data_IF_727741515091
#
_entry.id   IF_727741515091
#
_cell.length_a   1.000
_cell.length_b   1.000
_cell.length_c   1.000
_cell.angle_alpha   90.00
_cell.angle_beta   90.00
_cell.angle_gamma   90.00
#
_symmetry.space_group_name_H-M   'P 1'
#
loop_
_entity.id
_entity.type
_entity.pdbx_description
1 polymer ?
#
# COMPACT_ATOMS: atom_id res chain seq x y z
N UNK A 1 26.18 -10.32 -4.27
CA UNK A 1 25.02 -11.04 -3.09
C UNK A 1 23.92 -11.76 -3.89
N UNK A 2 22.78 -10.80 -4.13
CA UNK A 2 21.39 -11.33 -4.54
C UNK A 2 21.50 -12.40 -5.69
N UNK A 3 22.52 -11.94 -6.88
CA UNK A 3 22.74 -12.31 -8.02
C UNK A 3 23.40 -13.82 -7.68
N UNK A 4 23.79 -13.88 -6.87
CA UNK A 4 25.13 -15.38 -6.63
C UNK A 4 24.06 -16.41 -5.76
N UNK A 5 23.02 -15.88 -4.96
CA UNK A 5 22.14 -16.52 -4.28
C UNK A 5 21.02 -17.00 -4.72
N UNK A 6 20.37 -16.58 -5.63
CA UNK A 6 19.51 -16.39 -6.70
C UNK A 6 19.14 -18.23 -7.45
N UNK A 7 20.23 -18.79 -7.65
CA UNK A 7 20.15 -19.99 -8.26
C UNK A 7 20.02 -21.06 -7.18
N UNK A 8 20.46 -21.13 -5.75
CA UNK A 8 19.67 -21.76 -5.17
C UNK A 8 18.76 -21.60 -4.40
N UNK A 9 18.30 -20.09 -4.48
CA UNK A 9 17.00 -20.10 -3.52
C UNK A 9 15.71 -20.61 -4.68
N UNK A 10 16.24 -20.21 -6.02
CA UNK A 10 14.97 -20.51 -7.10
C UNK A 10 15.14 -22.22 -7.36
N UNK A 11 15.72 -23.18 -7.37
CA UNK A 11 16.12 -24.47 -7.06
C UNK A 11 15.47 -25.05 -5.93
N UNK A 12 15.15 -24.54 -4.42
CA UNK A 12 14.98 -24.64 -2.98
C UNK A 12 13.45 -25.18 -3.59
N UNK A 13 12.88 -26.32 -2.74
CA UNK A 13 11.54 -27.01 -2.82
C UNK A 13 10.73 -25.84 -2.32
N UNK A 14 9.16 -26.29 -3.26
CA UNK A 14 8.39 -24.88 -2.49
C UNK A 14 8.32 -25.65 -0.94
N UNK A 15 8.11 -26.80 -0.72
CA UNK A 15 7.94 -26.80 0.84
C UNK A 15 9.23 -26.35 2.06
N UNK A 16 10.29 -26.50 1.55
CA UNK A 16 11.39 -25.57 2.21
C UNK A 16 11.28 -24.49 2.11
N UNK A 17 10.85 -23.76 1.12
CA UNK A 17 10.88 -22.48 0.53
C UNK A 17 9.60 -21.72 1.99
N UNK A 18 8.80 -22.41 2.00
CA UNK A 18 7.08 -22.52 2.62
C UNK A 18 8.18 -22.23 4.23
N UNK A 19 8.07 -23.68 4.74
CA UNK A 19 8.90 -23.59 6.10
C UNK A 19 9.78 -22.48 6.34
N UNK A 20 11.23 -21.96 5.68
CA UNK A 20 11.87 -20.65 5.73
C UNK A 20 10.86 -19.60 6.16
N UNK A 21 9.79 -19.48 5.23
CA UNK A 21 8.98 -17.71 5.09
C UNK A 21 8.14 -18.45 6.65
N UNK A 22 7.67 -19.12 6.82
CA UNK A 22 6.78 -19.21 8.68
C UNK A 22 7.53 -19.33 9.22
N UNK A 23 9.05 -19.29 9.09
CA UNK A 23 9.60 -19.43 10.25
C UNK A 23 10.09 -18.14 10.48
N UNK A 24 10.33 -17.13 9.16
CA UNK A 24 10.57 -15.88 9.19
C UNK A 24 9.33 -15.11 9.90
N UNK A 25 8.10 -15.60 9.64
CA UNK A 25 7.00 -15.11 10.28
C UNK A 25 6.92 -14.93 11.89
N UNK A 26 6.87 -16.36 12.03
CA UNK A 26 7.41 -16.26 13.63
C UNK A 26 8.46 -15.39 14.25
N UNK A 27 9.44 -15.63 14.11
CA UNK A 27 10.46 -14.65 14.11
C UNK A 27 9.90 -12.96 14.07
N UNK A 28 10.14 -12.88 12.88
CA UNK A 28 8.97 -11.35 13.19
C UNK A 28 7.91 -11.02 14.26
N UNK A 29 7.12 -11.86 14.31
CA UNK A 29 6.49 -11.92 15.58
C UNK A 29 6.89 -12.07 16.97
N UNK A 30 7.64 -12.85 17.13
CA UNK A 30 8.34 -12.81 18.25
C UNK A 30 9.38 -11.90 19.18
N UNK A 31 9.93 -11.13 17.63
CA UNK A 31 10.63 -9.68 17.67
C UNK A 31 9.14 -8.19 18.40
N UNK A 32 8.47 -8.68 18.10
CA UNK A 32 7.49 -7.55 18.20
C UNK A 32 7.90 -6.49 19.04
N UNK A 33 8.65 -6.65 20.20
CA UNK A 33 8.79 -5.50 20.99
C UNK A 33 10.29 -4.72 20.54
N UNK A 34 11.02 -5.02 19.77
CA UNK A 34 11.96 -4.62 19.03
C UNK A 34 11.47 -3.57 18.16
N UNK A 35 10.38 -3.82 16.89
CA UNK A 35 10.13 -3.07 15.99
C UNK A 35 9.10 -1.93 16.81
N UNK A 36 7.76 -2.44 17.73
CA UNK A 36 7.77 -1.13 18.62
C UNK A 36 8.67 -0.04 19.27
N UNK A 37 9.78 -0.56 19.67
CA UNK A 37 10.78 0.38 19.85
C UNK A 37 11.47 1.08 18.72
N UNK A 38 11.44 0.70 18.05
CA UNK A 38 11.60 1.51 16.76
C UNK A 38 10.90 2.91 16.33
N UNK A 39 9.47 2.51 16.65
CA UNK A 39 8.31 3.56 16.42
C UNK A 39 8.80 4.99 16.21
N UNK A 40 9.90 5.53 16.83
CA UNK A 40 10.26 6.64 17.43
C UNK A 40 10.66 7.18 16.76
N UNK A 41 11.45 6.60 15.69
CA UNK A 41 11.79 7.68 13.99
C UNK A 41 10.69 7.63 12.60
N UNK A 42 9.29 7.69 13.10
CA UNK A 42 8.73 8.05 12.45
C UNK A 42 7.24 8.99 13.06
N UNK A 43 7.34 8.92 14.68
CA UNK A 43 6.35 9.77 15.01
C UNK A 43 5.23 9.17 15.64
N UNK A 44 5.28 7.93 14.95
CA UNK A 44 3.90 6.66 14.99
C UNK A 44 3.78 6.27 16.54
N UNK A 45 2.15 6.18 16.73
CA UNK A 45 1.99 5.41 17.94
C UNK A 45 2.17 3.94 17.98
N UNK A 46 2.69 3.61 19.37
CA UNK A 46 3.03 1.83 19.25
C UNK A 46 2.07 1.20 19.34
N UNK A 47 0.80 1.43 18.99
CA UNK A 47 -0.36 0.51 18.49
C UNK A 47 -0.30 0.16 17.38
N UNK A 48 0.19 1.20 16.30
CA UNK A 48 0.24 1.38 14.82
C UNK A 48 1.42 0.32 14.36
N UNK A 49 2.40 0.20 15.11
CA UNK A 49 3.47 -0.52 15.25
C UNK A 49 3.39 -2.37 15.14
N UNK A 50 2.90 -2.45 16.62
CA UNK A 50 1.82 -3.80 16.63
C UNK A 50 1.01 -4.18 15.29
N UNK A 51 0.34 -3.11 15.07
CA UNK A 51 -0.38 -3.46 13.99
C UNK A 51 0.07 -3.73 12.88
N UNK A 52 1.77 -3.45 12.39
CA UNK A 52 2.39 -3.67 11.35
C UNK A 52 2.94 -4.83 11.79
N UNK A 53 3.08 -5.33 12.56
CA UNK A 53 3.97 -6.15 12.96
C UNK A 53 2.75 -7.96 12.52
N UNK A 54 1.86 -7.35 12.87
CA UNK A 54 1.04 -8.42 13.08
C UNK A 54 0.64 -8.93 11.53
N UNK A 55 0.57 -7.88 10.69
CA UNK A 55 0.00 -7.90 9.31
C UNK A 55 0.95 -8.15 8.45
N UNK A 56 2.56 -7.87 8.63
CA UNK A 56 3.79 -8.17 8.04
C UNK A 56 3.99 -9.95 8.35
N UNK A 57 3.72 -10.28 9.42
CA UNK A 57 3.74 -11.40 9.54
C UNK A 57 2.71 -12.61 9.01
N UNK A 58 1.58 -12.03 8.88
CA UNK A 58 0.47 -12.69 8.23
C UNK A 58 0.75 -12.76 6.68
N UNK A 59 1.16 -11.72 5.87
CA UNK A 59 1.77 -11.39 4.48
C UNK A 59 3.30 -12.84 4.36
N UNK A 60 3.82 -12.75 4.94
CA UNK A 60 4.54 -13.86 5.20
C UNK A 60 4.47 -15.07 5.62
N UNK A 61 3.11 -15.46 6.28
CA UNK A 61 2.08 -17.05 6.41
C UNK A 61 1.43 -16.93 4.69
N UNK A 62 0.97 -15.82 4.07
CA UNK A 62 0.42 -16.09 3.23
C UNK A 62 1.39 -16.73 1.57
N UNK A 63 2.63 -15.69 2.01
CA UNK A 63 3.10 -16.13 0.76
C UNK A 63 3.92 -17.12 0.87
N UNK A 64 4.05 -18.01 2.14
CA UNK A 64 3.96 -19.29 2.50
C UNK A 64 3.08 -20.57 2.10
N UNK A 65 2.00 -19.98 1.89
CA UNK A 65 1.02 -20.79 1.75
C UNK A 65 1.09 -20.57 -0.20
N UNK A 66 1.26 -19.49 -0.58
CA UNK A 66 1.48 -19.27 -2.35
C UNK A 66 2.67 -20.07 -2.90
N UNK A 67 3.55 -20.71 -2.13
CA UNK A 67 4.51 -21.46 -3.08
C UNK A 67 4.43 -22.92 -3.58
N UNK A 68 3.06 -23.35 -3.36
CA UNK A 68 2.47 -24.23 -3.84
C UNK A 68 1.38 -24.13 -5.13
N UNK A 69 1.28 -22.81 -5.21
CA UNK A 69 0.45 -22.42 -5.89
C UNK A 69 0.91 -22.08 -7.20
N UNK A 70 2.10 -21.65 -7.29
CA UNK A 70 2.61 -21.34 -8.62
C UNK A 70 2.66 -22.28 -10.01
N UNK A 71 1.50 -22.23 -10.33
CA UNK A 71 1.58 -23.49 -11.09
C UNK A 71 2.05 -22.73 -12.17
N UNK A 72 1.49 -23.98 -13.10
CA UNK A 72 1.79 -23.41 -15.12
C UNK A 72 0.36 -24.91 -15.95
N UNK A 73 0.48 -24.14 -16.86
CA UNK A 73 -1.09 -24.53 -17.93
C UNK A 73 -0.42 -25.57 -18.70
N UNK A 74 -0.91 -26.81 -19.19
CA UNK A 74 -0.87 -27.69 -20.35
C UNK A 74 -1.89 -27.13 -21.32
N UNK A 75 -1.19 -26.80 -22.31
CA UNK A 75 -2.32 -26.17 -23.67
C UNK A 75 -1.97 -26.84 -25.07
N UNK A 76 -2.89 -27.35 -25.50
CA UNK A 76 -3.07 -28.12 -26.80
C UNK A 76 -2.46 -27.83 -27.62
N UNK A 77 -1.41 -28.29 -28.71
CA UNK A 77 -1.00 -28.37 -29.63
C UNK A 77 -1.65 -28.55 -30.57
N UNK A 78 -1.49 -27.26 -31.47
CA UNK A 78 -1.83 -27.75 -33.09
C UNK A 78 -0.81 -28.55 -34.25
N UNK A 79 0.35 -28.80 -33.42
CA UNK A 79 1.26 -30.09 -33.77
C UNK A 79 1.06 -31.01 -33.61
N UNK A 80 0.87 -32.23 -34.87
CA UNK A 80 0.74 -33.55 -34.38
C UNK A 80 2.00 -34.02 -33.05
N UNK A 81 1.97 -34.52 -32.38
CA UNK A 81 3.03 -35.48 -31.24
C UNK A 81 3.96 -34.22 -30.73
N UNK A 82 3.46 -32.99 -31.07
CA UNK A 82 3.98 -32.05 -29.57
C UNK A 82 2.97 -31.95 -28.50
N UNK A 83 3.45 -31.81 -26.74
CA UNK A 83 2.90 -31.60 -25.93
C UNK A 83 3.47 -30.18 -25.28
N UNK A 84 2.69 -29.28 -25.31
CA UNK A 84 3.25 -27.83 -25.05
C UNK A 84 2.64 -27.79 -23.48
N UNK A 85 3.53 -27.00 -22.66
CA UNK A 85 3.00 -26.21 -21.39
C UNK A 85 3.54 -24.76 -21.19
N UNK A 86 3.10 -24.06 -20.38
CA UNK A 86 3.36 -22.99 -19.82
C UNK A 86 3.75 -22.72 -18.71
N UNK A 87 4.90 -22.66 -18.17
CA UNK A 87 5.37 -22.81 -16.81
C UNK A 87 5.87 -21.51 -16.23
N UNK A 88 5.37 -21.54 -14.80
CA UNK A 88 5.92 -20.17 -14.00
C UNK A 88 7.66 -20.23 -14.23
N UNK A 89 8.13 -19.21 -14.12
CA UNK A 89 9.54 -19.16 -13.34
C UNK A 89 10.13 -18.39 -12.73
N UNK A 90 10.82 -18.16 -11.22
CA UNK A 90 11.20 -17.15 -10.84
C UNK A 90 12.05 -16.15 -11.44
N UNK A 91 11.61 -14.85 -11.57
CA UNK A 91 12.52 -13.78 -12.83
C UNK A 91 13.65 -13.16 -12.24
N UNK A 92 14.16 -13.53 -11.11
CA UNK A 92 15.94 -13.43 -11.24
C UNK A 92 15.83 -12.25 -9.70
N UNK A 93 16.40 -11.51 -9.98
CA UNK A 93 16.87 -10.62 -8.61
C UNK A 93 15.51 -9.28 -8.74
N UNK A 94 14.66 -9.24 -7.75
CA UNK A 94 13.71 -8.29 -7.17
C UNK A 94 14.30 -6.79 -6.25
N UNK A 95 13.81 -5.88 -7.68
CA UNK A 95 14.35 -4.73 -6.15
C UNK A 95 13.10 -4.38 -5.53
N UNK A 96 12.95 -4.35 -4.63
CA UNK A 96 11.76 -3.55 -3.40
C UNK A 96 12.31 -2.07 -3.08
N UNK A 97 11.55 -1.40 -3.18
CA UNK A 97 11.47 0.17 -2.26
C UNK A 97 10.54 0.31 -1.49
N UNK A 98 10.72 0.29 -0.43
CA UNK A 98 9.64 0.54 0.70
C UNK A 98 10.01 2.09 1.94
N UNK A 99 8.21 2.70 1.43
CA UNK A 99 8.45 3.70 2.49
C UNK A 99 8.31 3.59 4.12
N UNK A 100 8.66 4.46 4.80
CA UNK A 100 8.19 4.72 6.04
C UNK A 100 6.93 4.97 6.76
N UNK A 101 5.91 4.83 5.94
CA UNK A 101 4.76 5.28 6.84
C UNK A 101 3.88 4.06 7.43
N UNK A 102 4.30 2.78 7.05
CA UNK A 102 4.35 1.26 7.70
C UNK A 102 5.27 0.57 7.22
N UNK A 103 7.17 0.65 8.22
CA UNK A 103 7.45 0.19 7.02
C UNK A 103 7.75 -1.17 7.69
N UNK A 104 6.92 -1.69 8.78
CA UNK A 104 7.49 -3.35 8.66
C UNK A 104 6.42 -3.99 7.41
N UNK A 105 5.27 -3.22 7.37
CA UNK A 105 4.20 -3.70 5.87
C UNK A 105 4.54 -3.98 4.95
N UNK A 106 5.09 -2.41 4.73
CA UNK A 106 5.31 -2.09 3.26
C UNK A 106 6.80 -2.61 2.84
N UNK A 107 7.67 -2.90 3.96
CA UNK A 107 9.00 -3.79 3.97
C UNK A 107 8.75 -5.28 3.69
N UNK A 108 8.09 -6.04 4.36
CA UNK A 108 7.81 -7.27 3.86
C UNK A 108 6.40 -7.66 3.00
N UNK A 109 5.76 -6.62 2.39
CA UNK A 109 5.00 -6.66 1.58
C UNK A 109 6.07 -6.80 -0.32
N UNK A 110 7.11 -5.55 -0.15
CA UNK A 110 8.14 -5.83 -1.12
C UNK A 110 9.07 -7.18 -1.13
N UNK A 111 8.78 -7.75 -0.30
CA UNK A 111 9.76 -9.19 -0.07
C UNK A 111 9.55 -10.37 0.42
N UNK A 112 8.16 -10.63 0.78
CA UNK A 112 7.34 -11.53 0.81
C UNK A 112 6.67 -12.74 -0.50
N UNK A 113 6.44 -11.97 -1.24
CA UNK A 113 5.80 -12.48 -2.69
C UNK A 113 6.86 -12.69 -3.39
N UNK A 114 7.86 -11.88 -3.65
CA UNK A 114 9.11 -12.07 -4.27
C UNK A 114 9.86 -13.98 -3.56
N UNK A 115 10.15 -13.79 -2.80
CA UNK A 115 10.77 -15.15 -2.15
C UNK A 115 9.70 -16.43 -2.66
N UNK A 116 8.75 -15.93 -2.37
CA UNK A 116 7.86 -17.00 -2.22
C UNK A 116 7.81 -17.45 -3.56
N UNK A 117 7.76 -16.63 -4.49
CA UNK A 117 8.14 -17.07 -6.56
C UNK A 117 9.46 -17.55 -6.31
N UNK A 118 10.21 -17.47 -5.77
CA UNK A 118 11.76 -18.33 -6.10
C UNK A 118 12.45 -16.98 -6.42
N UNK A 119 12.46 -15.77 -6.23
CA UNK A 119 13.12 -14.52 -6.41
C UNK A 119 14.13 -14.30 -5.16
N UNK A 120 15.03 -13.83 -5.53
CA UNK A 120 16.34 -12.90 -4.63
C UNK A 120 15.97 -11.97 -4.44
N UNK A 121 15.90 -10.96 -3.28
CA UNK A 121 15.42 -9.59 -3.21
C UNK A 121 16.91 -8.78 -2.14
N UNK A 122 16.94 -7.17 -3.18
CA UNK A 122 17.63 -6.27 -2.58
C UNK A 122 16.32 -5.12 -2.42
N UNK A 123 16.02 -5.00 -0.74
CA UNK A 123 15.25 -4.16 -0.09
C UNK A 123 15.62 -2.89 0.20
N UNK A 124 15.55 -1.80 -0.59
CA UNK A 124 16.09 0.24 -0.63
C UNK A 124 15.26 0.10 0.86
N UNK A 125 15.87 0.58 1.83
CA UNK A 125 15.23 0.99 3.18
C UNK A 125 14.75 2.46 3.07
N UNK A 126 14.10 2.44 3.19
CA UNK A 126 13.28 4.30 3.41
C UNK A 126 14.34 4.78 4.77
N UNK A 127 15.02 6.16 3.92
CA UNK A 127 15.89 7.00 4.88
C UNK A 127 15.29 7.52 6.21
N UNK A 128 14.06 7.81 6.09
CA UNK A 128 13.00 7.64 7.61
C UNK A 128 12.78 6.70 8.77
N UNK A 129 12.84 5.20 8.14
CA UNK A 129 12.97 3.99 9.23
C UNK A 129 13.51 3.25 8.82
N UNK A 130 15.14 3.97 8.71
CA UNK A 130 16.28 2.54 8.47
C UNK A 130 16.59 1.49 9.72
N UNK A 131 16.46 1.81 10.58
CA UNK A 131 16.48 0.48 12.03
C UNK A 131 15.22 -0.26 11.60
N UNK A 132 13.78 -0.02 11.11
CA UNK A 132 13.19 -1.04 11.11
C UNK A 132 13.55 -2.13 9.92
N UNK A 133 13.59 -1.25 8.80
CA UNK A 133 14.15 -2.32 7.43
C UNK A 133 15.33 -2.89 7.88
N UNK A 134 16.06 -2.71 8.38
CA UNK A 134 17.66 -3.85 9.05
C UNK A 134 16.87 -4.80 10.02
N UNK A 135 16.09 -4.04 10.90
CA UNK A 135 15.47 -5.47 11.75
C UNK A 135 14.90 -6.49 10.85
N UNK A 136 14.05 -6.40 9.66
CA UNK A 136 13.24 -6.60 8.91
C UNK A 136 14.54 -7.76 8.26
N UNK A 137 15.55 -7.12 7.60
CA UNK A 137 16.62 -8.05 7.07
C UNK A 137 17.26 -8.92 7.88
N UNK A 138 17.28 -8.95 9.42
CA UNK A 138 17.71 -9.42 10.36
C UNK A 138 16.69 -10.70 10.54
N UNK A 139 15.59 -10.67 10.99
CA UNK A 139 14.78 -11.54 11.41
C UNK A 139 14.85 -12.42 10.03
N UNK A 140 14.70 -11.92 8.72
CA UNK A 140 14.69 -13.23 7.64
C UNK A 140 16.04 -14.23 7.63
N UNK A 141 17.13 -13.74 7.48
CA UNK A 141 18.71 -14.06 8.31
C UNK A 141 18.66 -14.78 9.18
N UNK A 142 17.81 -14.64 10.28
CA UNK A 142 18.13 -15.79 11.63
C UNK A 142 16.85 -16.92 11.08
N UNK A 143 15.89 -16.37 10.63
CA UNK A 143 14.98 -17.71 10.33
C UNK A 143 15.59 -18.24 8.70
N UNK A 144 16.88 -18.30 8.48
CA UNK A 144 17.55 -19.20 7.81
C UNK A 144 17.02 -19.14 6.34
N UNK A 145 16.96 -17.94 6.04
CA UNK A 145 16.70 -17.81 4.67
C UNK A 145 18.07 -18.27 3.28
N UNK A 146 19.46 -17.52 3.74
CA UNK A 146 20.50 -18.25 3.89
C UNK A 146 20.78 -16.35 2.92
N UNK A 147 22.72 -16.61 2.97
CA UNK A 147 23.28 -15.12 2.63
C UNK A 147 23.02 -15.05 1.26
N UNK A 148 23.01 -13.71 0.56
CA UNK A 148 22.33 -12.83 -0.29
C UNK A 148 20.69 -13.01 -1.08
N UNK A 149 19.86 -13.84 -0.34
CA UNK A 149 18.66 -13.86 -0.87
C UNK A 149 17.72 -12.84 -0.73
N UNK A 150 18.24 -12.07 0.75
CA UNK A 150 17.62 -10.63 1.33
C UNK A 150 18.45 -9.54 1.13
N UNK A 151 19.07 -8.83 1.07
CA UNK A 151 19.75 -7.76 1.17
C UNK A 151 19.44 -6.63 1.32
N UNK A 152 19.29 -6.04 2.60
CA UNK A 152 18.63 -4.51 3.04
C UNK A 152 19.88 -3.42 2.81
N UNK A 153 19.54 -2.20 1.73
CA UNK A 153 20.44 -0.92 2.07
C UNK A 153 19.75 -0.10 2.17
N UNK A 154 20.77 0.91 2.84
CA UNK A 154 20.46 2.38 3.57
C UNK A 154 21.48 3.20 2.44
N UNK A 155 20.78 4.36 2.47
CA UNK A 155 21.54 5.04 2.14
C UNK A 155 21.37 7.00 2.56
N UNK A 156 22.02 7.75 2.54
CA UNK A 156 21.20 9.14 2.64
C UNK A 156 20.51 9.85 1.72
N UNK A 157 19.43 10.43 2.00
CA UNK A 157 18.43 11.01 1.21
C UNK A 157 19.10 11.46 -0.07
N UNK A 158 20.04 12.37 0.06
CA UNK A 158 20.81 13.02 -1.18
C UNK A 158 21.21 11.87 -2.22
N UNK A 159 21.36 10.82 -1.90
CA UNK A 159 22.16 9.73 -2.80
C UNK A 159 20.94 8.88 -3.03
N UNK A 160 19.52 9.26 -2.94
CA UNK A 160 18.63 8.11 -2.75
C UNK A 160 18.26 8.18 -4.86
N UNK A 161 18.36 9.50 -5.72
CA UNK A 161 17.78 9.18 -6.92
C UNK A 161 19.38 8.45 -7.41
N UNK A 162 20.27 8.62 -7.24
CA UNK A 162 21.31 8.17 -8.22
C UNK A 162 21.77 6.41 -7.82
N UNK A 163 21.05 6.25 -6.62
CA UNK A 163 21.08 4.81 -6.12
C UNK A 163 19.87 4.25 -7.01
N UNK A 164 18.81 4.47 -6.71
CA UNK A 164 17.55 3.57 -7.45
C UNK A 164 18.07 3.90 -8.26
N UNK A 165 18.70 4.75 -10.04
CA UNK A 165 18.56 4.58 -10.87
C UNK A 165 19.77 3.66 -10.91
N UNK A 166 20.59 3.75 -10.76
CA UNK A 166 21.89 2.45 -10.75
C UNK A 166 21.46 1.24 -10.61
N UNK A 167 20.55 1.07 -9.32
CA UNK A 167 20.14 -0.32 -9.18
C UNK A 167 19.30 -0.79 -10.38
N UNK A 168 17.84 -0.26 -11.11
CA UNK A 168 17.54 0.00 -12.11
C UNK A 168 18.16 -0.47 -13.15
N UNK A 169 19.25 0.11 -13.18
CA UNK A 169 20.18 -0.38 -14.20
C UNK A 169 20.67 -1.55 -14.26
N UNK A 170 20.87 -1.96 -12.96
CA UNK A 170 21.70 -3.10 -13.07
C UNK A 170 21.08 -4.67 -13.62
N UNK A 171 21.95 -5.10 -14.68
CA UNK A 171 21.46 -6.18 -15.37
C UNK A 171 20.44 -7.19 -14.63
N UNK A 172 21.98 -7.40 -13.33
CA UNK A 172 20.86 -8.32 -12.57
C UNK A 172 19.79 -8.37 -11.73
N UNK A 173 19.17 -7.04 -11.42
CA UNK A 173 17.73 -6.71 -11.68
C UNK A 173 16.59 -6.57 -12.78
N UNK A 174 15.40 -8.01 -12.21
CA UNK A 174 14.71 -8.16 -13.07
C UNK A 174 13.36 -7.50 -13.16
N UNK A 175 13.06 -6.98 -11.74
CA UNK A 175 11.83 -6.47 -11.18
C UNK A 175 11.92 -5.71 -10.64
N UNK A 176 10.88 -4.78 -10.62
CA UNK A 176 11.16 -3.90 -9.54
C UNK A 176 9.60 -3.79 -9.05
N UNK A 177 9.46 -3.28 -7.72
CA UNK A 177 7.93 -3.02 -6.97
C UNK A 177 8.83 -1.58 -6.02
N UNK A 178 7.74 -0.87 -5.70
CA UNK A 178 7.70 0.61 -5.80
C UNK A 178 6.52 0.47 -4.87
N UNK A 179 6.89 1.59 -3.47
CA UNK A 179 5.22 1.93 -3.00
C UNK A 179 6.13 3.09 -2.00
N UNK A 180 5.47 4.21 -2.80
CA UNK A 180 5.40 5.45 -2.16
C UNK A 180 4.76 6.58 -2.86
N UNK A 181 4.94 8.12 -2.95
CA UNK A 181 4.49 8.87 -3.39
C UNK A 181 4.43 8.82 -5.18
N UNK A 182 3.20 9.21 -5.67
CA UNK A 182 2.77 9.15 -7.23
C UNK A 182 4.21 10.06 -7.65
N UNK A 183 4.59 11.14 -6.98
CA UNK A 183 5.72 12.03 -8.23
C UNK A 183 6.86 10.87 -8.38
N UNK A 184 7.32 10.76 -7.02
CA UNK A 184 8.85 9.60 -7.33
C UNK A 184 8.63 8.32 -8.06
N UNK A 185 7.03 7.55 -8.21
CA UNK A 185 6.54 6.56 -8.66
C UNK A 185 6.54 7.07 -10.36
N UNK A 186 6.10 7.80 -10.26
CA UNK A 186 6.39 8.44 -12.18
C UNK A 186 7.83 8.13 -12.61
N UNK A 187 8.98 8.79 -11.97
CA UNK A 187 10.21 8.65 -12.03
C UNK A 187 10.78 7.58 -12.34
N UNK A 188 10.16 6.48 -10.65
CA UNK A 188 10.79 4.91 -10.73
C UNK A 188 9.92 4.17 -12.07
N UNK A 189 8.93 4.88 -13.15
CA UNK A 189 8.17 4.00 -13.39
C UNK A 189 8.95 4.67 -14.79
N UNK A 190 9.66 5.50 -15.20
CA UNK A 190 10.12 5.68 -16.21
C UNK A 190 11.90 5.34 -16.34
N UNK A 191 12.62 5.60 -15.53
CA UNK A 191 13.74 4.80 -15.34
C UNK A 191 13.56 3.10 -15.33
N UNK A 192 12.32 2.40 -15.19
CA UNK A 192 12.28 0.82 -15.09
C UNK A 192 11.76 1.06 -16.74
N UNK A 193 11.17 1.52 -17.34
CA UNK A 193 10.81 1.36 -19.06
C UNK A 193 12.05 1.47 -19.63
N UNK A 194 13.08 2.81 -19.55
CA UNK A 194 14.47 2.94 -19.63
C UNK A 194 15.09 1.21 -19.78
N UNK A 195 14.90 0.93 -18.82
CA UNK A 195 15.71 -0.34 -18.72
C UNK A 195 15.09 -1.39 -18.99
N UNK A 196 13.91 -1.72 -19.32
CA UNK A 196 12.99 -2.79 -19.73
C UNK A 196 12.91 -3.60 -18.76
N UNK A 197 12.54 -3.06 -17.56
CA UNK A 197 12.09 -3.73 -16.14
C UNK A 197 10.34 -3.29 -15.68
N UNK A 198 9.77 -4.71 -15.91
CA UNK A 198 8.88 -4.77 -15.70
C UNK A 198 8.31 -4.14 -13.85
N UNK A 199 7.80 -2.94 -13.24
CA UNK A 199 7.69 -2.69 -12.22
C UNK A 199 6.43 -2.45 -12.08
N UNK A 200 6.07 -2.78 -10.82
CA UNK A 200 4.90 -2.80 -9.68
C UNK A 200 5.19 -1.59 -9.17
N UNK A 201 3.48 -0.79 -9.69
CA UNK A 201 3.50 0.72 -8.31
C UNK A 201 2.34 0.78 -7.74
N UNK A 202 2.83 1.31 -6.37
CA UNK A 202 2.10 1.36 -5.42
C UNK A 202 2.36 3.02 -4.53
N UNK A 203 1.05 3.55 -5.07
CA UNK A 203 0.85 5.46 -5.19
C UNK A 203 0.32 5.63 -4.23
N UNK A 204 -0.10 6.55 -3.79
CA UNK A 204 -0.76 7.78 -3.40
C UNK A 204 -1.70 7.40 -3.59
N UNK A 205 -2.84 8.40 -2.84
CA UNK A 205 -4.38 7.84 -2.71
C UNK A 205 -4.92 9.20 -2.25
N UNK A 206 -6.53 9.35 -2.79
CA UNK A 206 -7.62 10.79 -2.33
C UNK A 206 -8.58 9.82 -2.02
N UNK A 207 -8.56 8.67 -0.78
CA UNK A 207 -10.35 7.87 -1.01
C UNK A 207 -11.08 8.57 -0.59
N UNK A 208 -12.28 8.38 -1.14
CA UNK A 208 -13.11 8.80 -1.19
C UNK A 208 -14.38 7.96 -0.37
N UNK A 209 -15.00 8.51 0.91
CA UNK A 209 -15.78 7.61 1.88
C UNK A 209 -17.02 8.20 1.62
N UNK A 210 -18.15 7.32 0.65
CA UNK A 210 -19.75 7.88 0.46
C UNK A 210 -20.74 7.41 1.82
N UNK A 211 -21.53 8.63 2.07
CA UNK A 211 -22.40 8.14 2.95
C UNK A 211 -23.73 8.62 2.42
N UNK A 212 -23.91 7.94 2.00
CA UNK A 212 -25.72 7.51 1.56
C UNK A 212 -26.76 8.19 2.72
N UNK A 213 -27.94 8.85 1.25
CA UNK A 213 -28.87 8.95 2.46
C UNK A 213 -29.24 7.83 3.77
N UNK A 214 -29.47 6.57 3.40
CA UNK A 214 -30.06 5.69 4.15
C UNK A 214 -28.86 5.15 5.28
N UNK A 215 -27.83 5.75 4.90
CA UNK A 215 -26.63 5.15 5.76
C UNK A 215 -26.76 4.80 7.30
N UNK A 216 -26.40 4.08 7.94
CA UNK A 216 -26.16 3.68 9.67
C UNK A 216 -24.77 5.33 9.62
N UNK A 217 -25.56 6.22 10.47
CA UNK A 217 -24.85 7.38 10.40
C UNK A 217 -23.53 7.51 11.60
N UNK A 218 -24.08 6.00 12.59
CA UNK A 218 -23.17 5.92 13.93
C UNK A 218 -22.29 5.29 13.63
N UNK A 219 -22.06 4.06 12.67
CA UNK A 219 -21.41 3.26 12.17
C UNK A 219 -20.26 4.04 10.80
N UNK A 220 -21.28 4.95 10.39
CA UNK A 220 -19.85 5.59 9.11
C UNK A 220 -19.48 6.78 9.73
N UNK A 221 -19.58 7.34 10.95
CA UNK A 221 -18.88 8.06 12.04
C UNK A 221 -17.75 7.52 12.36
N UNK A 222 -17.88 6.24 13.06
CA UNK A 222 -16.76 5.26 13.71
C UNK A 222 -15.77 5.10 12.34
N UNK A 223 -15.89 4.35 11.68
CA UNK A 223 -15.12 4.43 10.41
C UNK A 223 -14.50 5.31 9.58
N UNK A 224 -14.96 6.81 9.66
CA UNK A 224 -14.80 7.59 8.56
C UNK A 224 -13.54 8.46 9.66
N UNK A 225 -14.07 8.59 10.99
CA UNK A 225 -13.06 8.85 11.88
C UNK A 225 -11.50 7.73 11.75
N UNK A 226 -11.66 6.62 12.28
CA UNK A 226 -10.43 5.52 11.83
C UNK A 226 -10.35 5.56 10.44
N UNK A 227 -10.03 5.75 9.58
CA UNK A 227 -9.71 6.09 7.95
C UNK A 227 -9.49 7.21 7.82
N UNK A 228 -9.72 8.44 8.12
CA UNK A 228 -8.86 9.84 8.36
C UNK A 228 -8.18 9.70 9.35
N UNK A 229 -8.30 9.73 10.39
CA UNK A 229 -6.92 10.02 11.81
C UNK A 229 -6.33 8.69 12.06
N UNK A 230 -6.21 7.54 11.53
CA UNK A 230 -5.16 6.62 12.04
C UNK A 230 -4.30 7.06 11.40
N UNK A 231 -2.65 6.29 12.11
CA UNK A 231 -1.50 6.97 12.10
C UNK A 231 -1.53 8.37 11.86
N UNK A 232 -2.54 9.27 12.11
CA UNK A 232 -2.21 10.64 11.74
C UNK A 232 -2.58 10.76 10.14
N UNK A 233 -3.39 10.46 9.51
CA UNK A 233 -3.62 9.89 8.18
C UNK A 233 -2.46 10.03 7.42
N UNK A 234 -1.36 9.49 7.84
CA UNK A 234 -0.13 9.07 6.52
C UNK A 234 -0.55 7.60 6.04
N UNK A 235 -1.61 7.03 5.96
CA UNK A 235 -1.92 6.00 5.05
C UNK A 235 -2.37 6.46 3.43
N UNK A 236 -1.53 5.85 2.69
CA UNK A 236 -2.50 5.76 1.40
C UNK A 236 -3.81 5.33 1.07
N UNK A 237 -4.39 4.52 2.19
CA UNK A 237 -6.11 4.24 1.84
C UNK A 237 -6.53 5.72 2.69
N UNK A 238 -6.07 6.75 2.93
CA UNK A 238 -6.36 7.41 4.22
C UNK A 238 -7.90 7.94 3.63
N UNK A 239 -8.65 8.02 4.27
CA UNK A 239 -10.21 8.74 3.93
C UNK A 239 -9.98 10.39 4.14
N UNK A 240 -9.90 10.72 2.41
CA UNK A 240 -9.17 11.99 2.74
C UNK A 240 -11.03 13.13 2.12
N UNK A 241 -11.92 11.94 1.46
CA UNK A 241 -13.17 13.00 1.03
C UNK A 241 -14.24 12.39 1.87
N UNK A 242 -14.66 13.33 2.62
CA UNK A 242 -16.03 12.50 2.63
C UNK A 242 -17.21 12.97 2.00
N UNK A 243 -17.67 11.92 0.84
CA UNK A 243 -18.92 12.54 0.21
C UNK A 243 -20.20 12.22 0.40
N UNK A 244 -21.10 13.15 1.09
CA UNK A 244 -22.23 13.17 1.87
C UNK A 244 -23.46 13.38 1.16
N UNK A 245 -24.10 12.35 1.56
CA UNK A 245 -26.13 12.93 0.70
C UNK A 245 -26.41 14.10 1.48
N UNK A 246 -26.73 15.21 0.40
CA UNK A 246 -27.24 16.32 0.97
C UNK A 246 -28.37 16.34 2.45
N UNK A 247 -29.14 15.12 2.45
CA UNK A 247 -29.99 14.55 3.37
C UNK A 247 -29.65 14.82 4.51
N UNK A 248 -28.24 13.95 4.83
CA UNK A 248 -28.23 13.65 6.05
C UNK A 248 -26.65 14.46 6.46
N UNK A 249 -25.79 15.08 5.76
CA UNK A 249 -24.70 16.15 5.73
C UNK A 249 -24.76 16.83 7.31
N UNK A 250 -25.20 17.43 7.33
CA UNK A 250 -25.02 18.08 8.66
C UNK A 250 -25.32 17.53 9.93
N UNK A 251 -26.15 16.30 10.01
CA UNK A 251 -26.09 15.20 11.43
C UNK A 251 -24.71 14.18 11.17
N UNK A 252 -24.37 14.18 10.09
CA UNK A 252 -22.94 13.67 9.59
C UNK A 252 -21.44 14.45 9.73
N UNK A 253 -21.79 15.92 9.99
CA UNK A 253 -20.74 16.47 10.01
C UNK A 253 -21.14 16.86 11.39
N UNK A 254 -21.72 17.05 12.15
CA UNK A 254 -21.58 17.26 13.62
C UNK A 254 -21.75 16.09 14.60
N UNK A 255 -21.80 14.80 14.14
CA UNK A 255 -21.51 13.54 14.96
C UNK A 255 -20.17 13.64 14.51
N UNK A 256 -19.46 13.64 13.52
CA UNK A 256 -18.12 13.33 13.18
C UNK A 256 -17.21 14.47 13.82
N UNK A 257 -17.65 15.78 14.31
CA UNK A 257 -16.82 16.78 14.56
C UNK A 257 -16.91 16.41 16.35
N UNK A 258 -18.26 15.63 16.73
CA UNK A 258 -18.31 15.15 18.45
C UNK A 258 -17.19 13.84 18.64
N UNK A 259 -16.80 13.43 17.71
CA UNK A 259 -15.97 12.11 17.56
C UNK A 259 -14.35 12.49 17.38
N UNK A 260 -14.70 13.62 16.49
CA UNK A 260 -13.05 14.03 16.28
C UNK A 260 -12.60 14.79 17.77
N UNK A 261 -13.24 15.49 18.57
CA UNK A 261 -13.15 16.26 19.55
C UNK A 261 -12.25 14.80 20.40
N UNK A 262 -12.79 13.71 20.46
CA UNK A 262 -12.11 13.09 21.21
C UNK A 262 -10.67 12.01 21.01
N UNK A 263 -10.22 12.52 19.58
CA UNK A 263 -8.97 12.25 19.16
C UNK A 263 -8.03 13.18 19.15
N UNK A 264 -6.87 13.53 20.15
CA UNK A 264 -6.03 14.00 20.55
C UNK A 264 -4.59 13.79 19.99
N UNK A 265 -4.15 14.55 18.96
CA UNK A 265 -3.21 14.55 18.77
C UNK A 265 -1.86 15.16 19.87
N UNK A 266 -0.87 14.11 19.90
CA UNK A 266 0.44 14.73 20.61
C UNK A 266 1.77 13.76 20.56
N UNK A 267 2.42 13.73 21.61
CA UNK A 267 3.86 13.35 21.64
C UNK A 267 3.11 11.59 21.56
N UNK A 268 4.04 10.89 20.80
CA UNK A 268 3.54 9.50 21.51
C UNK A 268 3.95 8.47 22.69
N UNK A 269 4.73 9.19 23.04
CA UNK A 269 5.24 8.85 25.22
C UNK A 269 4.10 9.40 25.97
N UNK A 270 3.15 10.42 25.13
CA UNK A 270 2.02 11.22 26.35
C UNK A 270 0.53 9.98 26.58
N UNK A 271 0.26 9.62 27.47
CA UNK A 271 -1.17 8.47 27.42
C UNK A 271 -1.88 9.25 27.27
N UNK A 272 -2.24 10.27 27.08
CA UNK A 272 -3.57 11.30 26.49
C UNK A 272 -3.41 11.60 25.43
N UNK A 273 -2.30 11.16 25.04
CA UNK A 273 -2.29 11.30 23.19
C UNK A 273 -3.39 9.60 21.90
N UNK A 274 -3.63 10.10 21.62
CA UNK A 274 -4.45 8.92 20.76
C UNK A 274 -3.87 9.24 19.52
N UNK A 275 -3.35 10.16 18.41
CA UNK A 275 -3.08 10.07 17.62
C UNK A 275 -1.21 10.61 18.06
N UNK A 276 -0.02 10.39 17.28
CA UNK A 276 1.19 10.89 17.33
C UNK A 276 1.52 11.92 16.63
N UNK A 277 2.78 12.26 16.10
CA UNK A 277 3.31 13.27 15.76
C UNK A 277 3.26 13.13 14.11
N UNK A 278 3.07 13.70 13.09
CA UNK A 278 3.64 13.76 11.67
C UNK A 278 5.04 13.25 11.38
N UNK A 279 5.16 13.05 10.46
CA UNK A 279 7.05 12.22 10.41
C UNK A 279 8.09 13.08 10.11
N UNK A 280 7.73 14.77 10.15
CA UNK A 280 8.66 15.69 9.97
C UNK A 280 7.80 17.31 9.67
N UNK A 281 8.52 18.10 10.11
CA UNK A 281 8.14 19.63 10.40
C UNK A 281 7.91 20.00 9.03
N UNK A 282 8.38 19.55 8.45
CA UNK A 282 8.37 19.89 6.67
C UNK A 282 6.47 19.50 5.95
N UNK A 283 6.50 18.13 6.28
CA UNK A 283 4.86 17.48 6.54
C UNK A 283 4.19 18.75 7.07
N UNK A 284 4.02 18.80 8.22
CA UNK A 284 3.42 19.81 8.61
C UNK A 284 3.01 20.87 8.33
N UNK A 285 4.04 21.73 7.69
CA UNK A 285 3.81 22.89 6.99
C UNK A 285 3.43 22.86 5.92
N UNK A 286 3.48 22.21 4.77
CA UNK A 286 2.84 21.47 3.73
C UNK A 286 1.48 21.21 3.61
N UNK A 287 1.40 20.62 4.86
CA UNK A 287 0.04 20.19 4.83
C UNK A 287 -0.62 21.42 5.52
N UNK A 288 -0.07 22.17 6.81
CA UNK A 288 -0.94 23.53 6.94
C UNK A 288 -1.37 24.75 5.93
N UNK A 289 -0.59 24.65 4.51
CA UNK A 289 -0.63 25.20 3.68
C UNK A 289 -1.09 25.26 2.95
N UNK A 290 -1.97 23.55 2.56
CA UNK A 290 -3.41 23.88 2.39
C UNK A 290 -4.22 23.37 2.72
N UNK A 291 -4.43 23.53 4.15
CA UNK A 291 -5.61 23.74 4.88
C UNK A 291 -5.81 25.59 4.98
N UNK A 292 -4.70 26.17 5.40
CA UNK A 292 -4.98 27.45 4.84
C UNK A 292 -5.21 28.01 3.39
N UNK A 293 -4.89 27.36 2.50
CA UNK A 293 -5.15 27.46 0.87
C UNK A 293 -7.25 27.47 0.85
N UNK A 294 -7.38 26.47 0.99
CA UNK A 294 -8.86 26.22 1.22
C UNK A 294 -9.66 27.18 2.14
N UNK A 295 -9.45 27.31 3.19
CA UNK A 295 -9.77 28.47 4.42
C UNK A 295 -10.23 29.88 3.41
N UNK A 296 -8.44 30.08 2.65
CA UNK A 296 -8.95 32.12 2.14
C UNK A 296 -10.09 31.39 1.42
N UNK A 297 -10.06 30.48 0.40
CA UNK A 297 -10.77 30.07 -0.87
C UNK A 297 -12.25 29.99 -0.05
N UNK A 298 -12.73 30.29 1.06
CA UNK A 298 -13.73 30.03 1.61
C UNK A 298 -14.57 28.54 2.24
N UNK A 299 -14.02 27.43 2.06
CA UNK A 299 -13.63 26.47 3.18
C UNK A 299 -14.02 26.75 4.62
N UNK A 300 -14.77 25.94 5.35
CA UNK A 300 -15.24 26.17 6.62
C UNK A 300 -14.56 24.86 7.58
N UNK A 301 -13.39 25.94 8.35
CA UNK A 301 -12.68 24.96 9.47
C UNK A 301 -13.79 24.75 10.54
N UNK A 302 -14.06 23.27 10.33
CA UNK A 302 -14.94 23.07 11.13
C UNK A 302 -14.32 22.18 12.69
N UNK A 303 -13.36 21.72 12.54
CA UNK A 303 -12.41 21.61 13.80
C UNK A 303 -10.96 21.67 13.16
N UNK A 304 -9.93 21.47 14.29
CA UNK A 304 -8.66 21.25 14.13
C UNK A 304 -8.29 22.76 13.31
N UNK A 305 -7.01 21.76 12.62
CA UNK A 305 -6.26 23.46 11.91
C UNK A 305 -4.42 23.87 12.70
N UNK A 306 -4.65 23.39 13.99
CA UNK A 306 -3.73 24.06 14.65
C UNK A 306 -2.34 22.81 14.72
N UNK A 307 -0.92 23.52 14.77
CA UNK A 307 0.01 23.13 13.85
C UNK A 307 1.36 23.21 14.93
N UNK A 308 1.14 22.59 16.01
CA UNK A 308 2.85 22.65 16.53
C UNK A 308 4.11 21.55 16.66
N UNK A 309 5.08 22.11 15.84
CA UNK A 309 5.76 21.08 15.17
C UNK A 309 5.74 20.52 14.30
N UNK A 310 5.99 19.18 14.53
CA UNK A 310 5.17 17.95 13.43
C UNK A 310 3.86 17.85 14.11
N UNK A 311 3.27 18.48 15.24
CA UNK A 311 1.62 17.94 15.97
C UNK A 311 0.79 18.98 14.93
N UNK A 312 -0.03 17.94 14.39
CA UNK A 312 -1.10 18.79 13.55
C UNK A 312 -2.28 17.82 14.67
N UNK A 313 -3.18 18.76 15.03
CA UNK A 313 -4.77 18.27 15.68
C UNK A 313 -5.65 17.55 14.48
N UNK A 314 -6.46 17.16 14.42
CA UNK A 314 -7.45 16.24 13.62
C UNK A 314 -8.27 17.27 13.14
N UNK A 315 -8.36 17.60 11.66
CA UNK A 315 -8.64 18.46 11.03
C UNK A 315 -9.94 18.34 10.19
N UNK A 316 -10.93 19.06 10.13
CA UNK A 316 -12.23 18.50 9.34
C UNK A 316 -12.82 19.79 8.77
N UNK A 317 -12.60 20.03 7.09
CA UNK A 317 -13.50 21.38 6.52
C UNK A 317 -14.67 20.99 5.85
N UNK A 318 -15.42 21.70 5.72
CA UNK A 318 -16.81 21.76 4.97
C UNK A 318 -16.71 22.87 3.85
N UNK A 319 -17.61 22.83 3.05
CA UNK A 319 -17.89 23.10 1.54
C UNK A 319 -16.34 23.30 1.03
N UNK A 320 -15.64 22.30 0.67
CA UNK A 320 -14.25 22.27 -0.11
C UNK A 320 -14.72 22.00 -1.93
N UNK A 321 -14.04 23.16 -2.69
CA UNK A 321 -14.49 22.92 -4.28
C UNK A 321 -13.50 22.60 -4.69
N UNK A 322 -13.44 22.34 -6.05
CA UNK A 322 -12.69 21.89 -6.75
C UNK A 322 -11.52 23.14 -7.03
N UNK A 323 -11.80 24.35 -7.05
CA UNK A 323 -11.05 25.57 -6.88
C UNK A 323 -9.61 25.59 -5.74
N UNK A 324 -10.26 24.87 -4.59
CA UNK A 324 -9.13 24.51 -3.42
C UNK A 324 -7.59 23.62 -3.84
N UNK A 325 -7.08 23.80 -3.30
CA UNK A 325 -5.75 22.57 -3.44
C UNK A 325 -5.80 21.62 -2.93
N UNK A 326 -6.92 21.00 -1.50
CA UNK A 326 -7.26 20.03 -0.76
C UNK A 326 -8.35 19.09 -1.63
N UNK A 327 -8.88 20.03 -2.65
CA UNK A 327 -10.00 18.82 -3.25
C UNK A 327 -9.14 18.15 -4.44
N UNK A 328 -7.92 18.36 -4.74
CA UNK A 328 -6.64 17.49 -5.36
C UNK A 328 -5.90 16.59 -5.21
N UNK A 329 -5.44 17.89 -4.25
CA UNK A 329 -4.05 17.11 -3.71
C UNK A 329 -4.12 16.04 -2.52
N UNK A 330 -3.32 15.29 -2.49
CA UNK A 330 -3.61 14.16 -1.40
C UNK A 330 -2.35 15.14 0.04
N UNK A 331 -3.25 14.69 0.70
CA UNK A 331 -2.37 15.86 2.40
C UNK A 331 -1.53 15.06 2.98
N UNK A 332 -1.64 13.90 3.19
CA UNK A 332 -1.25 12.45 3.87
C UNK A 332 -1.22 12.96 4.87
N UNK A 333 -1.68 13.37 5.75
CA UNK A 333 -2.11 13.92 7.52
C UNK A 333 -3.46 13.99 7.92
N UNK A 334 -3.62 14.09 9.35
CA UNK A 334 -4.66 13.80 10.12
C UNK A 334 -5.82 14.98 9.23
N UNK A 335 -6.20 15.40 7.70
CA UNK A 335 -7.16 16.41 7.44
C UNK A 335 -8.23 15.44 6.48
N UNK A 336 -9.38 15.64 6.74
CA UNK A 336 -10.46 14.71 5.84
C UNK A 336 -11.16 16.26 5.26
N UNK A 337 -11.90 16.28 4.13
CA UNK A 337 -12.81 17.32 3.81
C UNK A 337 -14.60 16.69 3.30
N UNK A 338 -15.21 17.65 3.70
CA UNK A 338 -16.75 17.29 3.25
C UNK A 338 -17.21 17.47 1.96
N UNK A 339 -17.38 17.00 0.99
CA UNK A 339 -18.36 17.22 -0.16
C UNK A 339 -19.33 16.74 -0.02
N UNK A 340 -20.30 17.48 -0.50
CA UNK A 340 -22.37 17.36 -0.75
C UNK A 340 -22.72 17.30 -1.92
N UNK A 341 -23.06 15.85 -1.97
CA UNK A 341 -24.08 15.63 -3.46
C UNK A 341 -25.54 15.47 -3.21
N UNK A 342 -26.06 15.52 -4.04
CA UNK A 342 -27.57 14.88 -4.05
C UNK A 342 -27.70 13.77 -5.07
N UNK A 343 -28.52 12.78 -4.17
CA UNK A 343 -28.27 11.20 -4.55
C UNK A 343 -26.99 10.74 -5.04
N UNK A 344 -27.42 9.59 -5.48
CA UNK A 344 -26.15 7.93 -6.30
C UNK A 344 -25.48 8.83 -7.02
N UNK A 345 -25.72 9.23 -8.34
CA UNK A 345 -25.08 10.11 -9.46
C UNK A 345 -24.32 11.22 -9.18
N UNK A 346 -24.71 11.91 -8.08
CA UNK A 346 -24.29 12.96 -7.98
C UNK A 346 -22.64 12.79 -6.86
N UNK A 347 -22.89 12.11 -6.15
CA UNK A 347 -21.67 11.20 -5.05
C UNK A 347 -21.21 10.30 -5.87
N UNK A 348 -21.24 9.47 -6.58
CA UNK A 348 -20.24 8.44 -7.83
C UNK A 348 -19.32 9.93 -8.56
N UNK A 349 -20.26 10.85 -9.02
CA UNK A 349 -19.03 11.32 -9.98
C UNK A 349 -18.22 12.30 -8.90
N UNK A 350 -18.76 12.86 -8.17
CA UNK A 350 -17.54 13.13 -7.15
C UNK A 350 -16.46 12.42 -6.51
N UNK A 351 -16.75 11.31 -6.54
CA UNK A 351 -16.03 10.38 -6.17
C UNK A 351 -14.82 9.81 -7.06
N UNK A 352 -15.05 9.96 -8.06
CA UNK A 352 -14.34 9.47 -9.40
C UNK A 352 -13.80 10.85 -10.09
N UNK A 353 -14.28 12.35 -9.22
CA UNK A 353 -13.46 13.20 -9.88
C UNK A 353 -12.07 13.31 -9.07
N UNK A 354 -11.01 12.85 -9.59
CA UNK A 354 -9.68 12.17 -8.75
C UNK A 354 -8.81 11.59 -9.84
N UNK A 355 -7.86 11.92 -10.03
CA UNK A 355 -6.58 11.58 -9.95
C UNK A 355 -6.29 10.06 -10.14
N UNK A 356 -6.68 9.77 -8.00
CA UNK A 356 -6.12 8.94 -7.90
C UNK A 356 -7.53 7.99 -7.96
N UNK A 357 -7.28 6.46 -7.54
CA UNK A 357 -8.18 5.09 -7.12
C UNK A 357 -7.57 4.28 -6.51
N UNK A 358 -7.18 4.33 -5.56
CA UNK A 358 -6.44 2.97 -4.62
C UNK A 358 -7.62 2.45 -3.73
N UNK A 359 -8.01 3.39 -2.74
CA UNK A 359 -9.48 3.02 -2.36
C UNK A 359 -10.20 3.60 -1.82
N UNK A 360 -11.54 2.91 -1.79
CA UNK A 360 -13.22 4.00 -1.70
C UNK A 360 -13.94 3.10 -0.46
N UNK A 361 -14.89 3.55 0.09
CA UNK A 361 -15.84 3.17 1.23
C UNK A 361 -17.60 3.68 0.29
N UNK A 362 -18.30 3.20 1.00
CA UNK A 362 -19.63 3.06 0.58
C UNK A 362 -20.70 2.85 1.56
N UNK A 363 -20.85 3.48 2.49
CA UNK A 363 -22.22 3.77 3.23
C UNK A 363 -23.76 3.95 3.75
N UNK A 364 -24.52 2.34 3.84
CA UNK A 364 -25.29 2.61 3.11
C UNK A 364 -26.12 1.05 3.34
N UNK A 365 -27.66 1.12 4.29
CA UNK A 365 -28.54 -0.09 4.76
C UNK A 365 -28.63 -0.61 3.52
N UNK A 366 -28.84 -0.40 2.15
CA UNK A 366 -29.21 -1.20 1.19
C UNK A 366 -28.04 -1.38 0.57
N UNK A 367 -27.35 -2.61 0.96
CA UNK A 367 -25.95 -3.33 0.25
C UNK A 367 -26.28 -3.42 -1.05
N UNK A 368 -27.24 -3.80 -1.68
CA UNK A 368 -27.35 -4.06 -3.25
C UNK A 368 -27.21 -2.79 -3.63
N UNK A 369 -27.56 -1.12 -3.54
CA UNK A 369 -27.54 -0.21 -3.68
C UNK A 369 -26.35 0.50 -3.59
N UNK A 370 -25.57 -0.42 -2.63
CA UNK A 370 -24.07 0.08 -2.55
C UNK A 370 -23.13 -0.72 -3.32
N UNK A 371 -23.19 -2.10 -3.84
CA UNK A 371 -22.99 -2.97 -4.23
C UNK A 371 -22.83 -2.25 -5.64
N UNK A 372 -23.99 -2.09 -6.69
CA UNK A 372 -23.99 -1.35 -7.76
C UNK A 372 -23.43 0.23 -8.12
N UNK A 373 -23.22 0.77 -6.74
CA UNK A 373 -21.94 1.95 -6.76
C UNK A 373 -20.75 1.91 -6.86
N UNK A 374 -20.02 0.60 -5.88
CA UNK A 374 -19.04 0.17 -5.53
C UNK A 374 -18.07 -0.30 -7.30
N UNK A 375 -19.16 -1.17 -8.21
CA UNK A 375 -18.93 -1.66 -9.07
C UNK A 375 -18.81 -0.32 -10.51
N UNK A 376 -19.04 0.53 -10.06
CA UNK A 376 -18.54 2.16 -10.66
C UNK A 376 -17.82 2.91 -10.10
N UNK A 377 -17.23 2.65 -9.18
CA UNK A 377 -16.10 3.97 -8.25
C UNK A 377 -14.91 2.94 -8.97
N UNK A 378 -14.26 4.51 -9.13
CA UNK A 378 -12.70 4.01 -10.13
C UNK A 378 -11.55 3.95 -8.91
N UNK A 379 -11.77 2.79 -8.15
CA UNK A 379 -10.37 2.42 -7.74
C UNK A 379 -10.65 0.80 -7.45
N UNK A 380 -9.24 0.66 -7.01
CA UNK A 380 -8.61 -0.82 -7.19
C UNK A 380 -9.41 -1.92 -5.45
N UNK A 381 -10.15 -0.90 -5.08
CA UNK A 381 -10.10 -1.41 -3.65
C UNK A 381 -11.39 -0.33 -3.13
N UNK A 382 -12.63 -1.60 -2.87
CA UNK A 382 -14.14 -0.34 -2.39
C UNK A 382 -14.73 -1.88 -0.94
N UNK A 383 -15.32 -0.64 0.08
CA UNK A 383 -15.10 -1.46 1.00
C UNK A 383 -16.56 -1.18 0.90
N UNK A 384 -17.98 -1.31 1.17
CA UNK A 384 -19.07 -1.30 1.99
C UNK A 384 -19.46 -1.45 3.21
N UNK A 385 -19.77 -0.90 3.79
CA UNK A 385 -20.36 -0.48 5.46
C UNK A 385 -18.69 -0.97 6.49
N UNK A 386 -17.69 -0.88 5.90
CA UNK A 386 -15.84 -0.43 6.33
C UNK A 386 -14.98 0.75 6.00
N UNK A 387 -14.47 0.66 6.92
CA UNK A 387 -13.29 1.92 6.09
C UNK A 387 -12.68 1.84 4.77
N UNK A 388 -12.13 2.96 4.46
CA UNK A 388 -11.04 2.94 3.54
C UNK A 388 -9.57 2.38 3.62
N UNK A 389 -9.23 2.76 5.04
CA UNK A 389 -8.10 1.49 5.81
C UNK A 389 -8.52 0.29 6.08
N UNK A 390 -8.50 -0.50 5.69
CA UNK A 390 -8.19 -1.85 5.44
C UNK A 390 -7.11 -2.94 4.71
N UNK A 391 -6.75 -3.33 5.29
CA UNK A 391 -5.51 -4.53 4.07
C UNK A 391 -5.45 -5.75 5.01
N UNK A 392 -5.87 -6.67 4.28
CA UNK A 392 -5.67 -8.05 4.49
C UNK A 392 -4.36 -9.15 3.41
N UNK A 393 -3.79 -9.85 4.19
CA UNK A 393 -2.50 -10.63 3.15
C UNK A 393 -2.80 -11.40 2.54
N UNK A 394 -3.97 -11.42 2.01
CA UNK A 394 -4.48 -12.34 0.59
C UNK A 394 -5.02 -11.97 -0.08
N UNK A 395 -5.87 -10.51 0.12
CA UNK A 395 -6.69 -9.76 -0.72
C UNK A 395 -5.64 -9.01 -1.77
N UNK A 396 -6.04 -8.66 -3.03
CA UNK A 396 -5.29 -7.88 -4.20
C UNK A 396 -5.38 -6.53 -3.96
N UNK A 397 -4.22 -5.85 -3.61
CA UNK A 397 -3.76 -4.77 -2.77
C UNK A 397 -3.20 -4.20 -4.25
N UNK A 398 -3.44 -2.99 -5.02
CA UNK A 398 -3.16 -1.98 -5.85
C UNK A 398 -4.48 -1.45 -6.64
N UNK A 399 -3.86 0.22 -7.29
CA UNK A 399 -4.59 1.44 -7.32
C UNK A 399 -4.61 1.10 -8.67
N UNK A 400 -6.10 1.95 -9.49
CA UNK A 400 -5.90 2.63 -10.48
C UNK A 400 -5.58 3.82 -10.75
N UNK A 401 -5.44 4.38 -11.93
CA UNK A 401 -5.16 5.69 -12.42
C UNK A 401 -4.22 6.00 -11.60
N UNK A 402 -4.02 7.21 -10.94
CA UNK A 402 -2.32 8.12 -10.78
C UNK A 402 -2.14 7.08 -9.34
N UNK A 403 -3.22 6.21 -8.90
CA UNK A 403 -2.04 5.54 -7.45
C UNK A 403 -1.56 4.25 -8.10
N UNK A 404 -1.33 4.22 -9.18
CA UNK A 404 -0.17 3.17 -9.84
C UNK A 404 -1.10 1.93 -10.83
N UNK A 405 0.06 0.65 -10.40
CA UNK A 405 -0.60 -0.32 -11.31
C UNK A 405 -0.09 -1.73 -11.07
N UNK A 406 -0.53 -2.54 -10.98
CA UNK A 406 0.04 -4.00 -10.66
C UNK A 406 -0.49 -4.29 -9.42
N UNK A 407 -0.39 -5.46 -8.72
CA UNK A 407 -1.39 -6.06 -7.44
C UNK A 407 -0.63 -6.89 -6.45
N UNK A 408 -0.07 -6.56 -5.06
CA UNK A 408 0.28 -6.95 -4.08
C UNK A 408 -1.19 -8.36 -3.79
N UNK A 409 -0.54 -9.06 -2.75
CA UNK A 409 -1.15 -9.75 -1.96
C UNK A 409 -1.72 -11.42 -2.90
N UNK A 410 -1.66 -12.36 -1.79
CA UNK A 410 -2.66 -13.54 -2.44
C UNK A 410 -2.13 -13.53 -3.98
N UNK A 411 -2.83 -14.53 -5.12
CA UNK A 411 -2.44 -14.84 -6.20
C UNK A 411 -2.02 -14.06 -7.23
N UNK A 412 -2.44 -12.16 -7.14
CA UNK A 412 -2.44 -11.83 -7.88
C UNK A 412 -0.75 -11.09 -7.73
N UNK A 413 0.05 -11.26 -6.84
CA UNK A 413 1.64 -11.17 -6.77
C UNK A 413 1.86 -12.18 -7.89
N UNK A 414 1.61 -13.51 -7.63
CA UNK A 414 2.08 -14.26 -8.44
C UNK A 414 2.15 -13.80 -9.72
N UNK A 415 1.41 -13.18 -10.44
CA UNK A 415 2.09 -12.86 -11.63
C UNK A 415 3.10 -11.90 -11.52
N UNK A 416 2.87 -10.66 -10.66
CA UNK A 416 4.16 -10.01 -10.70
C UNK A 416 5.11 -10.31 -10.51
N UNK A 417 5.21 -11.34 -9.91
CA UNK A 417 6.97 -12.00 -9.61
C UNK A 417 7.26 -13.09 -10.01
N UNK A 418 6.58 -13.19 -11.16
CA UNK A 418 7.33 -14.62 -12.21
C UNK A 418 6.90 -14.51 -13.12
N UNK A 419 7.97 -15.31 -14.37
CA UNK A 419 7.49 -15.10 -15.95
C UNK A 419 7.04 -16.64 -16.59
N UNK A 420 6.07 -16.36 -17.72
CA UNK A 420 5.54 -17.67 -18.12
C UNK A 420 6.76 -17.96 -19.22
N UNK A 421 7.02 -19.33 -19.30
CA UNK A 421 7.52 -19.56 -20.02
C UNK A 421 7.55 -20.84 -20.90
N UNK A 422 6.79 -20.64 -22.36
CA UNK A 422 6.39 -21.94 -23.06
C UNK A 422 7.20 -22.84 -23.36
N UNK A 423 7.13 -23.90 -22.67
CA UNK A 423 7.85 -25.16 -23.57
C UNK A 423 7.17 -26.11 -24.16
N UNK A 424 7.38 -26.56 -25.50
CA UNK A 424 7.35 -28.11 -26.20
C UNK A 424 8.33 -28.85 -25.85
N UNK A 425 7.40 -30.31 -25.83
CA UNK A 425 7.99 -31.77 -25.86
C UNK A 425 7.40 -32.17 -27.63
N UNK A 426 8.65 -32.54 -28.31
CA UNK A 426 8.56 -32.98 -29.60
C UNK A 426 8.36 -34.39 -29.50
N UNK A 427 7.26 -35.28 -29.06
CA UNK A 427 7.56 -36.59 -29.77
C UNK A 427 7.59 -37.03 -31.26
N UNK A 428 8.51 -37.13 -31.59
CA UNK A 428 8.44 -38.52 -33.10
C UNK A 428 8.89 -37.30 -33.72
N UNK A 429 9.44 -37.35 -35.46
CA UNK A 429 9.57 -36.77 -36.11
C UNK A 429 8.73 -35.30 -36.52
N UNK A 430 9.31 -34.63 -37.00
CA UNK A 430 8.25 -33.49 -37.24
C UNK A 430 8.88 -32.78 -39.08
N UNK A 431 7.81 -32.45 -39.93
CA UNK A 431 8.04 -31.95 -41.16
C UNK A 431 7.95 -30.60 -40.93
N UNK A 432 9.29 -30.26 -41.66
CA UNK A 432 9.89 -28.79 -41.68
C UNK A 432 9.43 -28.28 -43.31
N UNK A 433 8.99 -27.40 -44.06
CA UNK A 433 8.45 -27.18 -45.40
C UNK A 433 9.71 -26.40 -45.82
N UNK A 434 11.13 -26.78 -45.68
CA UNK A 434 12.60 -26.16 -46.65
C UNK A 434 13.35 -27.41 -46.80
#
# INVERSE_FOLDING_TARGET
AAQAAFPGWAAMLPGERRARLLEAAAQLQARSGEFIAAAGETGAMANWYGFNVRLAADMLREAASMTTQITGDVIPSNVPGNFAMALRQPCGVVLGIAPWNAPVILATRAIAMPLACGNTVVLKASELSPAVHRLIGQVLQDAGLGDGVVNVISNAPADAPAIVERLIANPAVRRVNFTGSTHVGRIVGELSARYLKPALLELGGKAPFLVLDDADLDAAVEAAAFGAYFNQGQICLSTERLIVDHKVADTFVARLTAKIKTLRAGNPDDSESVLGSLVDVGAGTRIKGLIDDAVARGATLVIGGQLQGSILQPTLLDGVTDAMRLYREESFGPVAVVLRGDGDEALLRLANDSDFGLSAAIFSRDTSRALALAQRVESGICHINGPTVHDEAQMPFGGVKSSGYGSFGGKASIEQFTQLRWVTLQNGPRHYPI
#
